data_IF_432719176412
#
_entry.id   IF_432719176412
#
_cell.length_a   1.000
_cell.length_b   1.000
_cell.length_c   1.000
_cell.angle_alpha   90.00
_cell.angle_beta   90.00
_cell.angle_gamma   90.00
#
_symmetry.space_group_name_H-M   'P 1'
#
loop_
_entity.id
_entity.type
_entity.pdbx_description
1 polymer ?
#
# COMPACT_ATOMS: atom_id res chain seq x y z
N UNK A 1 -12.85 3.00 9.15
CA UNK A 1 -11.75 3.82 9.03
C UNK A 1 -10.49 3.00 8.71
N UNK A 2 -10.63 1.46 8.37
CA UNK A 2 -10.10 0.46 7.82
C UNK A 2 -9.81 0.13 6.44
N UNK A 3 -11.86 0.19 5.75
CA UNK A 3 -12.24 0.63 4.53
C UNK A 3 -11.52 1.93 3.56
N UNK A 4 -11.53 2.77 4.40
CA UNK A 4 -11.10 4.01 3.77
C UNK A 4 -9.21 3.79 3.30
N UNK A 5 -8.48 2.88 3.91
CA UNK A 5 -7.27 2.51 3.78
C UNK A 5 -7.51 1.29 2.65
N UNK A 6 -8.13 0.06 2.52
CA UNK A 6 -8.58 -0.31 1.64
C UNK A 6 -8.80 0.45 0.19
N UNK A 7 -9.79 1.53 0.25
CA UNK A 7 -9.76 2.26 -1.04
C UNK A 7 -8.69 2.98 -1.08
N UNK A 8 -7.76 3.84 -0.33
CA UNK A 8 -6.54 3.92 -1.06
C UNK A 8 -5.60 3.33 -1.37
N UNK A 9 -5.35 1.64 -0.70
CA UNK A 9 -4.74 1.21 -1.79
C UNK A 9 -5.15 0.79 -3.03
N UNK A 10 -6.16 0.40 -2.86
CA UNK A 10 -6.80 0.00 -4.73
C UNK A 10 -6.67 1.08 -5.46
N UNK A 11 -6.88 2.53 -4.91
CA UNK A 11 -6.34 3.74 -5.74
C UNK A 11 -4.88 3.65 -6.04
N UNK A 12 -4.07 3.70 -5.19
CA UNK A 12 -2.43 3.54 -5.23
C UNK A 12 -2.18 2.67 -6.01
N UNK A 13 -3.01 1.39 -6.40
CA UNK A 13 -2.86 0.26 -7.50
C UNK A 13 -2.92 0.32 -8.86
N UNK A 14 -4.71 1.28 -9.01
CA UNK A 14 -4.71 1.82 -9.92
C UNK A 14 -3.63 2.94 -10.53
N UNK A 15 -3.10 3.88 -9.67
CA UNK A 15 -2.02 4.80 -10.28
C UNK A 15 -1.15 4.07 -10.98
N UNK A 16 -0.53 3.21 -10.14
CA UNK A 16 0.46 2.03 -10.56
C UNK A 16 0.23 1.43 -11.95
N UNK A 17 -0.70 0.98 -11.84
CA UNK A 17 -1.33 0.67 -13.40
C UNK A 17 -1.10 1.59 -14.68
N UNK A 18 -1.26 3.09 -14.09
CA UNK A 18 -2.21 4.11 -15.27
C UNK A 18 -0.57 4.66 -15.02
N UNK A 19 0.40 4.88 -14.25
CA UNK A 19 1.66 5.50 -14.75
C UNK A 19 2.71 4.52 -15.75
N UNK A 20 2.22 3.47 -15.32
CA UNK A 20 2.75 2.39 -16.13
C UNK A 20 2.18 1.78 -17.94
N UNK A 21 1.22 2.67 -17.80
CA UNK A 21 0.43 3.40 -19.54
C UNK A 21 1.47 3.74 -20.48
N UNK A 22 1.41 3.34 -21.42
CA UNK A 22 2.55 4.25 -22.61
C UNK A 22 1.59 5.69 -23.28
N UNK A 23 0.15 5.01 -23.45
CA UNK A 23 -0.57 6.31 -23.60
C UNK A 23 -0.20 7.51 -22.18
N UNK A 24 -0.36 7.42 -21.43
CA UNK A 24 0.43 7.66 -19.87
C UNK A 24 1.05 8.51 -19.80
N UNK A 25 2.04 8.12 -20.14
CA UNK A 25 3.50 8.02 -20.43
C UNK A 25 4.35 8.94 -20.88
N UNK A 26 2.98 9.27 -22.60
CA UNK A 26 3.03 9.94 -24.04
C UNK A 26 2.30 11.89 -23.00
N UNK A 27 1.40 11.36 -22.53
CA UNK A 27 0.47 12.64 -21.83
C UNK A 27 1.76 13.26 -20.65
N UNK A 28 2.40 13.86 -20.89
CA UNK A 28 3.31 14.67 -19.89
C UNK A 28 2.34 15.73 -18.62
N UNK A 29 1.50 16.36 -19.49
CA UNK A 29 0.43 16.97 -18.13
C UNK A 29 -0.45 16.15 -17.09
N UNK A 30 -1.29 14.38 -18.16
CA UNK A 30 -1.56 13.76 -16.88
C UNK A 30 -0.76 12.62 -16.50
N UNK A 31 0.74 12.47 -16.95
CA UNK A 31 1.17 12.30 -16.10
C UNK A 31 1.64 12.39 -14.44
N UNK A 32 1.97 14.21 -14.92
CA UNK A 32 2.51 14.85 -13.66
C UNK A 32 1.13 14.78 -12.69
N UNK A 33 -0.10 14.65 -12.74
CA UNK A 33 -0.94 14.60 -11.95
C UNK A 33 -1.06 13.85 -11.27
N UNK A 34 -1.20 12.21 -11.98
CA UNK A 34 -1.26 10.59 -11.36
C UNK A 34 0.18 10.68 -10.70
N UNK A 35 0.88 10.68 -10.84
CA UNK A 35 2.52 10.61 -10.29
C UNK A 35 2.17 12.01 -8.80
N UNK A 36 1.91 12.95 -9.20
CA UNK A 36 1.71 13.37 -7.61
C UNK A 36 0.99 13.06 -6.44
N UNK A 37 -0.59 12.32 -7.21
CA UNK A 37 -1.24 11.42 -6.43
C UNK A 37 -1.02 10.61 -5.79
N UNK A 38 -0.18 9.46 -7.06
CA UNK A 38 0.31 8.61 -6.60
C UNK A 38 1.32 8.71 -5.15
N UNK A 39 2.25 9.71 -6.06
CA UNK A 39 3.32 10.02 -4.20
C UNK A 39 2.40 10.50 -2.96
N UNK A 40 1.41 11.02 -3.09
CA UNK A 40 0.65 11.85 -1.96
C UNK A 40 0.25 10.28 -0.95
N UNK A 41 -0.10 9.07 -1.55
CA UNK A 41 -0.52 8.02 -1.05
C UNK A 41 0.62 6.72 -0.59
N UNK A 42 1.92 7.21 -1.72
CA UNK A 42 2.77 6.30 -1.19
C UNK A 42 2.81 6.59 0.31
N UNK A 43 3.18 7.33 1.09
CA UNK A 43 3.92 7.18 2.69
C UNK A 43 2.39 6.64 3.42
N UNK A 44 1.00 6.85 3.14
CA UNK A 44 0.22 6.43 3.72
C UNK A 44 0.23 4.74 3.47
N UNK A 45 0.24 4.20 2.54
CA UNK A 45 0.48 2.80 1.53
C UNK A 45 1.32 2.26 2.56
N UNK A 46 2.40 2.93 2.63
CA UNK A 46 3.75 1.95 3.62
C UNK A 46 3.91 1.53 4.96
N UNK A 47 2.99 3.01 5.55
CA UNK A 47 2.99 2.98 6.75
C UNK A 47 1.80 1.74 7.17
N UNK A 48 0.82 1.86 6.20
CA UNK A 48 -0.43 0.56 6.33
C UNK A 48 0.15 -0.92 5.93
N UNK A 49 1.40 -0.88 5.54
CA UNK A 49 1.60 -2.38 5.28
C UNK A 49 2.88 -2.83 6.21
N UNK A 50 3.89 -1.68 6.71
CA UNK A 50 4.22 -1.80 7.77
C UNK A 50 3.65 -2.24 9.13
N UNK A 51 2.45 -1.78 9.29
CA UNK A 51 1.48 -1.64 10.66
C UNK A 51 1.11 -3.06 10.46
N UNK A 52 0.86 -3.97 9.19
CA UNK A 52 0.32 -5.50 8.81
C UNK A 52 1.17 -6.28 9.72
N UNK A 53 2.79 -5.80 8.91
CA UNK A 53 3.60 -6.88 8.92
C UNK A 53 3.83 -6.78 10.21
N UNK A 54 4.20 -5.80 11.06
CA UNK A 54 4.07 -6.01 12.86
C UNK A 54 2.83 -6.64 13.14
N UNK A 55 1.95 -6.42 12.69
CA UNK A 55 0.39 -7.17 13.42
C UNK A 55 1.10 -8.46 13.47
N UNK A 56 1.44 -9.35 12.11
CA UNK A 56 1.48 -10.55 11.86
C UNK A 56 2.47 -11.04 12.33
N UNK A 57 3.59 -10.66 12.25
CA UNK A 57 5.13 -10.96 13.16
C UNK A 57 4.51 -11.03 14.57
N UNK A 58 3.96 -10.21 15.19
CA UNK A 58 3.33 -10.08 16.60
C UNK A 58 2.40 -11.52 17.06
N UNK A 59 1.49 -11.73 15.72
CA UNK A 59 0.79 -12.90 15.96
C UNK A 59 1.49 -14.42 16.32
N UNK A 60 2.35 -14.12 15.29
CA UNK A 60 3.01 -15.42 14.79
C UNK A 60 4.18 -15.76 16.04
N UNK A 61 4.84 -14.77 17.13
CA UNK A 61 5.82 -15.04 18.13
C UNK A 61 4.74 -15.25 19.53
N UNK A 62 3.49 -14.85 19.18
CA UNK A 62 2.33 -15.31 20.29
C UNK A 62 2.07 -16.36 19.64
N UNK A 63 2.17 -17.18 18.73
CA UNK A 63 1.49 -18.39 18.39
C UNK A 63 2.93 -19.48 18.72
N UNK A 64 3.86 -19.09 18.56
CA UNK A 64 5.40 -19.82 19.26
C UNK A 64 5.60 -19.88 20.77
N UNK A 65 5.37 -18.96 21.08
CA UNK A 65 5.41 -18.68 22.82
C UNK A 65 3.98 -20.05 23.23
N UNK A 66 3.20 -19.78 22.74
CA UNK A 66 1.91 -20.79 23.61
C UNK A 66 2.39 -21.68 22.64
N UNK A 67 2.88 -22.56 21.65
CA UNK A 67 3.61 -23.79 21.32
C UNK A 67 4.65 -24.31 22.58
N UNK A 68 5.28 -23.09 22.92
CA UNK A 68 6.11 -23.86 23.57
C UNK A 68 6.33 -23.93 25.21
N UNK A 69 5.12 -23.57 25.40
CA UNK A 69 4.22 -24.17 27.05
C UNK A 69 3.85 -25.25 26.93
N UNK A 70 3.51 -25.91 25.93
CA UNK A 70 2.90 -27.45 25.72
C UNK A 70 4.32 -28.34 26.08
#
# INVERSE_FOLDING_TARGET
>A
MIERLTEMAARYDELNMLLADPVVLADQPRYRQLAAEHAELSPIIADHQALQETRAALQENRELLGQTDD
#
